data_IF_639534000010
#
_entry.id   IF_639534000010
#
_cell.length_a   1.000
_cell.length_b   1.000
_cell.length_c   1.000
_cell.angle_alpha   90.00
_cell.angle_beta   90.00
_cell.angle_gamma   90.00
#
_symmetry.space_group_name_H-M   'P 1'
#
loop_
_entity.id
_entity.type
_entity.pdbx_description
1 polymer ?
#
# COMPACT_ATOMS: atom_id res chain seq x y z
N UNK A 1 37.19 -43.90 -16.72
CA UNK A 1 36.20 -42.84 -17.19
C UNK A 1 35.17 -42.87 -17.13
N UNK A 2 34.22 -42.66 -16.33
CA UNK A 2 32.89 -41.91 -15.64
C UNK A 2 32.65 -41.12 -14.56
N UNK A 3 32.00 -39.97 -14.69
CA UNK A 3 30.31 -40.29 -14.59
C UNK A 3 29.45 -39.22 -15.86
N UNK A 4 28.76 -39.07 -16.64
CA UNK A 4 27.27 -38.91 -16.07
C UNK A 4 26.60 -37.78 -15.05
N UNK A 5 25.94 -36.95 -16.08
CA UNK A 5 25.25 -35.96 -15.41
C UNK A 5 24.32 -35.69 -16.37
N UNK A 6 22.69 -36.00 -16.71
CA UNK A 6 21.43 -35.86 -16.90
C UNK A 6 20.92 -34.26 -16.33
N UNK A 7 21.50 -33.35 -16.96
CA UNK A 7 20.42 -32.05 -16.43
C UNK A 7 19.25 -32.08 -16.93
N UNK A 8 18.06 -32.55 -15.73
CA UNK A 8 16.69 -32.13 -15.46
C UNK A 8 16.78 -30.67 -14.82
N UNK A 9 16.36 -29.60 -15.11
CA UNK A 9 15.94 -28.84 -14.00
C UNK A 9 14.79 -28.31 -15.21
N UNK A 10 13.71 -29.07 -14.39
CA UNK A 10 12.23 -28.04 -14.03
C UNK A 10 12.41 -27.63 -13.23
N UNK A 11 11.25 -26.40 -12.43
CA UNK A 11 11.06 -25.68 -11.52
C UNK A 11 11.80 -24.70 -11.41
N UNK A 12 11.61 -23.35 -11.41
CA UNK A 12 11.85 -22.31 -10.65
C UNK A 12 11.12 -21.13 -11.48
N UNK A 13 9.75 -20.64 -11.05
CA UNK A 13 9.04 -20.68 -9.75
C UNK A 13 8.97 -19.11 -9.99
N UNK A 14 7.47 -18.84 -9.88
CA UNK A 14 7.50 -16.85 -10.57
C UNK A 14 7.55 -16.08 -8.92
N UNK A 15 9.39 -15.80 -8.83
CA UNK A 15 9.43 -15.35 -8.45
C UNK A 15 8.69 -13.88 -8.60
N UNK A 16 7.88 -13.23 -8.29
CA UNK A 16 7.14 -12.32 -8.20
C UNK A 16 8.29 -11.54 -7.25
N UNK A 17 9.18 -10.62 -7.33
CA UNK A 17 9.90 -9.84 -6.80
C UNK A 17 9.60 -9.48 -5.89
N UNK A 18 9.12 -8.98 -4.88
CA UNK A 18 8.85 -8.10 -4.45
C UNK A 18 9.79 -6.67 -4.20
N UNK A 19 10.33 -6.29 -5.34
CA UNK A 19 11.08 -5.05 -5.08
C UNK A 19 10.06 -3.89 -5.11
N UNK A 20 9.09 -4.05 -4.14
CA UNK A 20 8.64 -2.88 -3.54
C UNK A 20 9.92 -2.12 -3.36
N UNK A 21 10.72 -1.32 -4.49
CA UNK A 21 11.27 -0.17 -4.22
C UNK A 21 10.68 0.42 -3.16
N UNK A 22 11.66 1.26 -2.22
CA UNK A 22 11.33 2.09 -1.64
C UNK A 22 11.10 3.64 -2.04
N UNK A 23 9.93 3.54 -2.98
CA UNK A 23 9.83 4.77 -3.44
C UNK A 23 9.38 5.32 -1.86
N UNK A 24 9.33 6.18 -1.66
CA UNK A 24 9.19 7.37 -0.71
C UNK A 24 7.59 7.28 -0.98
N UNK A 25 6.78 6.60 -0.06
CA UNK A 25 5.36 6.93 -0.04
C UNK A 25 4.58 8.08 -0.06
N UNK A 26 4.17 8.77 -0.66
CA UNK A 26 3.99 10.08 -0.42
C UNK A 26 2.37 9.85 0.30
N UNK A 27 2.56 11.37 1.14
CA UNK A 27 2.19 11.32 2.31
C UNK A 27 1.07 12.44 1.89
N UNK A 28 -0.22 12.02 1.79
CA UNK A 28 -1.67 12.73 1.31
C UNK A 28 -1.88 13.57 2.49
N UNK A 29 -2.94 14.56 2.55
CA UNK A 29 -3.34 15.08 3.11
C UNK A 29 -5.05 14.77 2.78
N UNK A 30 -5.73 14.72 3.93
CA UNK A 30 -7.22 14.25 3.51
C UNK A 30 -8.25 14.59 2.27
N UNK A 31 -7.75 15.78 1.60
CA UNK A 31 -8.36 16.16 0.34
C UNK A 31 -7.79 15.04 -0.74
N UNK A 32 -6.07 14.93 -0.38
CA UNK A 32 -5.65 13.78 -1.40
C UNK A 32 -6.41 12.37 -1.48
N UNK A 33 -6.46 12.34 -0.12
CA UNK A 33 -7.79 10.83 0.37
C UNK A 33 -8.92 10.79 -0.68
N UNK A 34 -9.39 12.00 -0.87
CA UNK A 34 -10.64 11.68 -1.28
C UNK A 34 -10.73 11.94 -2.70
N UNK A 35 -9.66 12.50 -3.29
CA UNK A 35 -9.77 12.56 -5.24
C UNK A 35 -9.80 11.51 -5.37
N UNK A 36 -8.39 10.83 -4.24
CA UNK A 36 -8.24 8.93 -4.59
C UNK A 36 -9.46 8.19 -4.69
N UNK A 37 -10.23 8.35 -3.48
CA UNK A 37 -11.46 7.59 -2.95
C UNK A 37 -13.10 8.27 -3.67
N UNK A 38 -12.95 9.06 -4.58
CA UNK A 38 -14.23 9.60 -5.48
C UNK A 38 -14.97 10.09 -4.27
N UNK A 39 -14.45 11.17 -3.02
CA UNK A 39 -15.36 11.15 -1.88
C UNK A 39 -15.63 12.63 -2.09
N UNK A 40 -16.71 13.08 -2.17
CA UNK A 40 -16.84 14.77 -1.82
C UNK A 40 -16.89 15.39 -1.14
N UNK A 41 -16.82 15.13 0.12
CA UNK A 41 -16.85 15.36 1.55
C UNK A 41 -15.56 16.85 1.72
N UNK A 42 -15.77 17.74 2.24
CA UNK A 42 -15.31 18.50 2.43
C UNK A 42 -14.62 18.78 4.01
N UNK A 43 -14.73 17.89 4.87
CA UNK A 43 -14.04 17.65 6.06
C UNK A 43 -13.30 16.62 6.17
N UNK A 44 -12.18 16.45 7.13
CA UNK A 44 -11.43 15.25 7.08
C UNK A 44 -12.03 14.11 7.88
N UNK A 45 -13.22 14.19 8.21
CA UNK A 45 -13.44 13.06 8.92
C UNK A 45 -13.80 11.58 8.27
N UNK A 46 -14.01 10.96 7.54
CA UNK A 46 -13.66 10.07 6.47
C UNK A 46 -12.63 9.79 6.71
N UNK A 47 -11.90 10.07 6.38
CA UNK A 47 -10.31 9.95 6.13
C UNK A 47 -9.59 9.33 7.58
N UNK A 48 -9.75 10.15 8.56
CA UNK A 48 -9.56 10.17 9.57
C UNK A 48 -10.23 8.47 10.25
N UNK A 49 -11.72 8.39 9.82
CA UNK A 49 -12.26 7.07 10.61
C UNK A 49 -12.00 5.93 9.44
N UNK A 50 -11.77 6.16 8.26
CA UNK A 50 -10.66 4.96 7.65
C UNK A 50 -9.49 4.31 8.38
N UNK A 51 -8.97 5.72 8.79
CA UNK A 51 -7.26 5.29 9.40
C UNK A 51 -7.92 4.88 10.78
N UNK A 52 -8.70 5.21 11.88
CA UNK A 52 -8.83 4.61 12.69
C UNK A 52 -9.08 3.10 12.95
N UNK A 53 -10.38 3.00 11.91
CA UNK A 53 -10.64 1.64 11.53
C UNK A 53 -9.56 0.33 11.26
N UNK A 54 -8.34 0.97 10.97
CA UNK A 54 -7.25 0.29 10.30
C UNK A 54 -7.23 -0.11 8.83
N UNK A 55 -8.22 0.82 7.97
CA UNK A 55 -8.29 0.79 6.59
C UNK A 55 -7.26 1.25 5.85
N UNK A 56 -6.53 2.78 6.13
CA UNK A 56 -5.25 3.23 5.53
C UNK A 56 -4.32 3.45 6.90
N UNK A 57 -3.22 3.78 6.33
CA UNK A 57 -2.16 4.22 7.47
C UNK A 57 -1.83 5.87 7.78
N UNK A 58 -2.03 6.32 8.68
CA UNK A 58 -2.49 7.74 9.38
C UNK A 58 -0.46 7.42 9.85
N UNK A 59 -0.12 9.09 9.26
CA UNK A 59 1.46 9.26 9.92
C UNK A 59 1.44 10.57 10.64
N UNK A 60 1.16 10.53 11.75
CA UNK A 60 1.45 11.51 12.34
C UNK A 60 2.80 12.29 12.78
N UNK A 61 2.68 13.43 12.01
CA UNK A 61 3.73 14.56 11.37
C UNK A 61 3.95 15.47 13.02
N UNK A 62 2.92 15.60 13.20
CA UNK A 62 3.51 16.38 14.65
C UNK A 62 1.58 16.35 15.14
N UNK A 63 1.43 17.07 16.66
CA UNK A 63 0.08 17.06 17.50
C UNK A 63 -1.07 17.39 16.55
N UNK A 64 -1.06 18.39 15.49
CA UNK A 64 -2.06 18.83 14.96
C UNK A 64 -2.01 18.39 13.65
N UNK A 65 -0.98 17.75 13.26
CA UNK A 65 -1.35 17.42 11.64
C UNK A 65 -0.77 15.97 11.85
N UNK A 66 -1.87 15.22 10.75
CA UNK A 66 -2.33 13.69 10.14
C UNK A 66 -1.82 13.85 9.01
N UNK A 67 -0.94 12.78 7.78
CA UNK A 67 -0.93 12.48 6.87
C UNK A 67 -1.30 11.46 6.12
N UNK A 68 -2.02 11.05 5.47
CA UNK A 68 -2.26 9.41 5.21
C UNK A 68 -1.08 8.79 3.74
N UNK A 69 -0.97 7.62 4.10
CA UNK A 69 -0.02 6.99 3.20
C UNK A 69 -1.23 6.73 2.22
N UNK A 70 -0.16 7.61 0.35
CA UNK A 70 -1.12 7.12 -0.36
C UNK A 70 -1.37 5.55 -1.10
N UNK A 71 -0.20 5.07 -0.70
CA UNK A 71 -0.31 3.45 -0.74
C UNK A 71 -0.96 2.81 -0.05
N UNK A 72 -1.21 2.93 0.99
CA UNK A 72 -2.67 2.59 1.62
C UNK A 72 -4.10 2.64 1.24
N UNK A 73 -3.98 3.58 0.69
CA UNK A 73 -5.46 4.61 0.56
C UNK A 73 -5.26 3.75 -1.14
N UNK A 74 -4.67 3.64 -1.66
CA UNK A 74 -4.94 2.98 -3.09
C UNK A 74 -5.28 1.81 -3.04
N UNK A 75 -4.66 1.03 -2.35
CA UNK A 75 -4.50 -0.35 -1.27
C UNK A 75 -6.33 -0.56 -0.99
N UNK A 76 -6.76 0.40 -0.15
CA UNK A 76 -8.21 0.60 0.15
C UNK A 76 -9.25 0.96 -1.11
N UNK A 77 -8.68 1.15 -1.89
CA UNK A 77 -9.72 1.68 -3.36
C UNK A 77 -9.27 0.21 -4.68
N UNK A 78 -8.44 -0.41 -4.35
CA UNK A 78 -8.31 -1.73 -5.18
C UNK A 78 -9.00 -2.61 -3.94
N UNK A 79 -9.31 -2.71 -3.24
CA UNK A 79 -9.93 -3.53 -2.19
C UNK A 79 -8.99 -4.51 -1.41
N UNK A 80 -7.75 -4.18 -1.50
CA UNK A 80 -7.08 -5.16 -0.63
C UNK A 80 -6.06 -5.09 1.09
N UNK A 81 -7.61 -3.99 1.51
CA UNK A 81 -7.32 -4.11 2.63
C UNK A 81 -7.23 -4.90 3.82
N UNK A 82 -6.41 -5.24 4.62
CA UNK A 82 -6.14 -5.79 6.02
C UNK A 82 -7.80 -5.17 7.08
N UNK A 83 -8.51 -6.70 6.69
CA UNK A 83 -9.84 -6.72 7.71
C UNK A 83 -9.56 -6.68 9.06
#
# INVERSE_FOLDING_TARGET
>A
MKPNLTQKQAASGSNEDTTATAQADRLLTFRGVYELTGNACKTGHAALRLARAGKIRAVRINERVIRYSESSVRALVAGRVAK
#
